data_IF_172189836028
#
_entry.id   IF_172189836028
#
_cell.length_a   1.000
_cell.length_b   1.000
_cell.length_c   1.000
_cell.angle_alpha   90.00
_cell.angle_beta   90.00
_cell.angle_gamma   90.00
#
_symmetry.space_group_name_H-M   'P 1'
#
loop_
_entity.id
_entity.type
_entity.pdbx_description
1 polymer ?
#
# COMPACT_ATOMS: atom_id res chain seq x y z
N UNK A 1 10.10 -8.74 16.44
CA UNK A 1 9.43 -7.73 16.11
C UNK A 1 9.46 -6.35 16.09
N UNK A 2 10.35 -5.34 15.05
CA UNK A 2 9.89 -4.48 15.61
C UNK A 2 8.76 -3.80 14.47
N UNK A 3 7.97 -3.20 15.36
CA UNK A 3 6.67 -3.19 14.30
C UNK A 3 7.18 -1.55 13.70
N UNK A 4 6.38 -1.43 12.58
CA UNK A 4 6.92 -0.37 11.75
C UNK A 4 5.03 0.14 11.59
N UNK A 5 4.83 0.99 12.50
CA UNK A 5 3.65 1.69 12.27
C UNK A 5 3.84 3.07 11.00
N UNK A 6 3.36 2.86 10.04
CA UNK A 6 2.57 3.29 8.98
C UNK A 6 1.66 3.89 9.06
N UNK A 7 1.23 5.46 10.20
CA UNK A 7 0.39 6.22 9.84
C UNK A 7 -0.11 6.51 8.57
N UNK A 8 -1.37 6.03 8.45
CA UNK A 8 -2.05 6.44 7.43
C UNK A 8 -1.76 8.25 6.51
N UNK A 9 -1.24 8.67 7.46
CA UNK A 9 -1.24 9.83 7.87
C UNK A 9 0.52 11.20 7.34
N UNK A 10 1.43 9.91 7.19
CA UNK A 10 2.55 10.41 6.71
C UNK A 10 3.89 9.65 6.20
N UNK A 11 4.67 10.18 6.01
CA UNK A 11 6.56 9.42 5.26
C UNK A 11 6.40 8.50 6.57
N UNK A 12 6.22 7.21 6.23
CA UNK A 12 6.72 6.12 6.67
C UNK A 12 7.71 5.93 7.75
N UNK A 13 7.73 5.63 9.07
CA UNK A 13 8.85 6.13 10.14
C UNK A 13 8.73 4.75 10.74
N UNK A 14 10.41 4.12 9.93
CA UNK A 14 10.81 3.12 10.94
C UNK A 14 11.08 3.42 12.45
N UNK A 15 11.32 2.46 13.21
CA UNK A 15 11.58 2.51 14.51
C UNK A 15 13.19 1.72 14.44
N UNK A 16 13.65 2.98 15.20
CA UNK A 16 15.36 2.04 15.66
C UNK A 16 15.16 0.57 15.81
N UNK A 17 15.82 -0.14 15.17
CA UNK A 17 15.99 -1.50 15.77
C UNK A 17 16.55 -1.62 16.84
N UNK A 18 15.70 -2.08 17.91
CA UNK A 18 16.56 -2.35 19.19
C UNK A 18 17.60 -3.56 19.31
N UNK A 19 17.44 -4.18 18.43
CA UNK A 19 18.23 -5.92 18.14
C UNK A 19 19.14 -5.48 17.11
N UNK A 20 20.15 -6.12 16.89
CA UNK A 20 20.90 -5.97 15.41
C UNK A 20 19.96 -7.23 14.59
N UNK A 21 19.79 -8.34 14.87
CA UNK A 21 19.33 -9.47 14.49
C UNK A 21 17.76 -9.33 14.12
N UNK A 22 16.27 -8.30 14.23
CA UNK A 22 15.13 -8.50 14.04
C UNK A 22 15.23 -7.72 12.91
N UNK A 23 14.47 -8.69 12.10
CA UNK A 23 13.67 -8.03 10.70
C UNK A 23 12.62 -6.85 11.12
N UNK A 24 12.64 -5.64 9.81
CA UNK A 24 11.47 -4.59 9.97
C UNK A 24 10.48 -5.19 8.86
N UNK A 25 8.76 -5.15 9.79
CA UNK A 25 7.98 -5.74 9.11
C UNK A 25 6.25 -4.66 9.29
N UNK A 26 6.17 -4.09 7.83
CA UNK A 26 5.52 -3.28 7.38
C UNK A 26 3.93 -4.01 7.79
N UNK A 27 3.41 -4.37 8.36
CA UNK A 27 2.23 -5.09 8.33
C UNK A 27 0.93 -4.63 7.65
N UNK A 28 0.90 -2.71 8.07
CA UNK A 28 -0.30 -2.61 6.96
C UNK A 28 0.53 -1.17 6.49
N UNK A 29 -0.03 -0.86 5.52
CA UNK A 29 0.66 0.83 4.79
C UNK A 29 -0.63 0.84 3.58
N UNK A 30 -0.31 2.01 3.29
CA UNK A 30 -1.44 2.01 1.84
C UNK A 30 -2.43 2.97 2.24
N UNK A 31 -3.62 2.37 1.88
CA UNK A 31 -5.37 2.67 2.27
C UNK A 31 -5.52 4.08 1.50
N UNK A 32 -4.88 4.01 0.20
CA UNK A 32 -5.46 5.30 -1.31
C UNK A 32 -6.65 4.47 -1.67
N UNK A 33 -7.42 5.80 -1.18
CA UNK A 33 -9.13 5.61 -1.48
C UNK A 33 -9.31 6.06 -2.67
N UNK A 34 -10.22 5.48 -3.79
CA UNK A 34 -10.68 5.98 -4.74
C UNK A 34 -12.39 5.16 -4.95
N UNK A 35 -13.34 5.97 -5.12
CA UNK A 35 -14.55 5.47 -5.11
C UNK A 35 -15.31 5.40 -6.66
N UNK A 36 -15.53 3.41 -6.66
CA UNK A 36 -16.54 4.28 -7.93
C UNK A 36 -18.07 3.89 -7.20
N UNK A 37 -18.46 4.89 -7.48
CA UNK A 37 -20.40 4.98 -6.88
C UNK A 37 -21.31 3.73 -6.96
N UNK A 38 -21.18 3.16 -8.42
CA UNK A 38 -21.91 2.76 -8.90
C UNK A 38 -21.76 1.09 -8.28
N UNK A 39 -20.54 0.75 -7.47
CA UNK A 39 -20.00 -0.49 -7.32
C UNK A 39 -19.66 -0.03 -5.41
N UNK A 40 -20.08 1.22 -4.50
CA UNK A 40 -20.06 1.20 -3.47
C UNK A 40 -21.06 0.66 -2.94
N UNK A 41 -20.86 0.28 -0.99
CA UNK A 41 -21.80 -0.42 -0.25
C UNK A 41 -22.88 0.77 0.16
N UNK A 42 -22.76 2.11 0.48
CA UNK A 42 -24.26 3.36 0.39
C UNK A 42 -23.41 4.14 -0.71
N UNK A 43 -24.29 5.25 -0.84
CA UNK A 43 -24.04 6.64 -1.16
C UNK A 43 -23.36 8.14 -0.02
N UNK A 44 -23.54 7.59 0.99
CA UNK A 44 -23.44 8.45 2.14
C UNK A 44 -21.99 8.71 1.94
N UNK A 45 -21.55 9.31 3.27
CA UNK A 45 -19.70 9.78 3.31
C UNK A 45 -18.59 8.35 3.67
N UNK A 46 -17.77 8.66 3.05
CA UNK A 46 -16.94 7.52 2.80
C UNK A 46 -16.15 7.61 3.63
N UNK A 47 -15.09 6.67 4.38
CA UNK A 47 -14.21 6.24 5.48
C UNK A 47 -12.67 6.06 3.99
N UNK A 48 -11.92 7.25 4.33
CA UNK A 48 -10.85 7.38 3.52
C UNK A 48 -9.73 8.46 3.79
N UNK A 49 -8.45 7.92 3.97
CA UNK A 49 -7.77 9.61 4.07
C UNK A 49 -7.08 9.79 3.05
N UNK A 50 -6.63 9.14 2.04
CA UNK A 50 -6.38 9.84 0.72
C UNK A 50 -6.81 9.68 -0.27
N UNK A 51 -8.04 10.38 -0.70
CA UNK A 51 -8.94 10.32 -1.97
C UNK A 51 -8.82 11.19 -3.50
N UNK A 52 -8.62 9.98 -4.01
CA UNK A 52 -8.40 10.54 -5.25
C UNK A 52 -9.97 9.98 -6.28
N UNK A 53 -9.54 11.35 -7.45
CA UNK A 53 -11.16 11.26 -8.27
C UNK A 53 -10.66 10.57 -9.62
N UNK A 54 -9.23 10.21 -9.90
CA UNK A 54 -9.34 9.05 -11.10
C UNK A 54 -8.82 7.70 -10.52
N UNK A 55 -9.17 6.72 -11.60
CA UNK A 55 -7.73 5.68 -11.34
C UNK A 55 -6.50 5.81 -11.95
N UNK A 56 -5.99 6.58 -12.64
CA UNK A 56 -4.53 7.49 -12.95
C UNK A 56 -4.27 7.62 -11.61
N UNK A 57 -4.52 9.10 -11.17
CA UNK A 57 -4.62 9.61 -9.90
C UNK A 57 -4.12 8.85 -8.94
N UNK A 58 -5.04 7.84 -8.64
CA UNK A 58 -4.63 6.45 -7.31
C UNK A 58 -3.30 5.73 -7.83
N UNK A 59 -3.60 5.06 -8.95
CA UNK A 59 -1.69 4.41 -9.54
C UNK A 59 -0.73 5.35 -9.41
N UNK A 60 -0.58 6.37 -10.23
CA UNK A 60 0.21 7.41 -10.07
C UNK A 60 0.79 7.70 -8.38
N UNK A 61 -0.28 7.93 -7.45
CA UNK A 61 0.12 7.96 -5.91
C UNK A 61 0.95 6.71 -5.27
N UNK A 62 0.03 5.14 -5.69
CA UNK A 62 0.91 4.14 -5.39
C UNK A 62 2.11 4.26 -6.17
N UNK A 63 2.41 4.47 -7.20
CA UNK A 63 3.55 4.39 -7.55
C UNK A 63 4.64 4.59 -6.62
N UNK A 64 4.59 6.30 -6.62
CA UNK A 64 5.35 7.38 -5.69
C UNK A 64 5.57 6.76 -4.24
N UNK A 65 4.11 6.09 -3.78
CA UNK A 65 4.05 5.46 -2.37
C UNK A 65 5.47 4.88 -2.59
N UNK A 66 5.89 3.36 -3.02
CA UNK A 66 6.52 2.20 -3.70
C UNK A 66 8.30 2.97 -3.71
N UNK A 67 8.37 3.73 -4.56
CA UNK A 67 9.50 4.37 -5.14
C UNK A 67 10.06 5.13 -3.98
N UNK A 68 9.10 6.07 -3.36
CA UNK A 68 10.00 6.95 -2.38
C UNK A 68 9.79 6.65 -1.02
N UNK A 69 8.82 5.50 -0.47
CA UNK A 69 8.73 5.42 0.56
C UNK A 69 8.96 3.16 1.07
N UNK A 70 9.13 2.85 -0.21
CA UNK A 70 9.10 1.26 0.53
C UNK A 70 10.51 0.45 -0.40
N UNK A 71 11.13 1.65 -1.51
CA UNK A 71 11.90 0.90 -2.12
C UNK A 71 13.65 1.18 -1.02
N UNK A 72 13.54 2.53 -0.38
CA UNK A 72 14.50 2.97 0.02
C UNK A 72 14.64 2.00 1.17
N UNK A 73 13.92 1.13 1.61
CA UNK A 73 14.06 0.30 3.44
C UNK A 73 13.93 -0.99 3.21
N UNK A 74 14.15 -1.64 1.67
CA UNK A 74 14.33 -3.02 1.85
C UNK A 74 15.69 -3.21 1.87
N UNK A 75 16.78 -2.40 1.08
CA UNK A 75 18.50 -2.33 1.73
C UNK A 75 18.57 -1.94 3.60
N UNK A 76 17.37 -1.64 3.77
CA UNK A 76 17.31 -1.38 5.74
C UNK A 76 16.93 -2.20 6.90
N UNK A 77 16.85 -3.79 5.86
CA UNK A 77 16.22 -4.94 6.58
C UNK A 77 14.67 -5.02 7.00
N UNK A 78 13.69 -4.06 5.81
CA UNK A 78 12.59 -4.63 5.49
C UNK A 78 12.50 -6.04 4.52
N UNK A 79 11.80 -6.38 4.91
CA UNK A 79 11.35 -7.79 4.84
C UNK A 79 10.17 -8.80 4.69
N UNK A 80 8.83 -7.79 5.37
CA UNK A 80 7.71 -8.24 5.29
C UNK A 80 6.88 -6.87 4.71
N UNK A 81 6.27 -6.99 3.50
CA UNK A 81 5.47 -5.74 3.27
C UNK A 81 3.72 -5.97 2.83
N UNK A 82 2.92 -5.84 4.25
CA UNK A 82 1.32 -6.26 3.57
C UNK A 82 0.02 -4.82 3.15
N UNK A 83 -0.06 -4.52 2.08
CA UNK A 83 -0.61 -3.92 1.27
C UNK A 83 -2.07 -3.60 2.38
N UNK A 84 -2.99 -2.51 2.51
CA UNK A 84 -4.55 -2.70 3.31
C UNK A 84 -5.22 -1.78 2.74
N UNK A 85 -6.06 -2.27 1.45
CA UNK A 85 -6.68 -3.39 1.31
C UNK A 85 -6.95 -4.18 -0.11
N UNK A 86 -7.46 -5.33 0.04
CA UNK A 86 -7.39 -5.93 -1.28
C UNK A 86 -9.05 -5.39 -2.26
N UNK A 87 -10.21 -5.32 -1.56
CA UNK A 87 -11.48 -4.98 -1.66
C UNK A 87 -12.19 -3.85 -0.62
N UNK A 88 -12.88 -3.02 -0.74
CA UNK A 88 -13.67 -1.91 -0.37
C UNK A 88 -14.72 -3.22 1.13
N UNK A 89 -14.33 -2.29 1.60
CA UNK A 89 -15.40 -2.90 2.60
C UNK A 89 -16.22 -1.33 3.25
N UNK A 90 -17.48 -1.94 2.94
CA UNK A 90 -18.70 -0.94 3.55
C UNK A 90 -18.32 0.86 2.82
N UNK A 91 -17.85 1.66 4.24
CA UNK A 91 -17.42 2.77 3.68
C UNK A 91 -16.12 2.78 3.64
N UNK A 92 -15.26 1.78 4.27
CA UNK A 92 -13.42 1.58 3.67
C UNK A 92 -13.37 1.98 1.95
N UNK A 93 -13.33 3.10 1.20
CA UNK A 93 -13.05 2.63 -0.44
C UNK A 93 -11.75 2.35 -0.95
N UNK A 94 -10.63 2.02 0.12
CA UNK A 94 -9.01 1.93 -0.17
C UNK A 94 -8.49 0.31 -0.75
N UNK A 95 -9.52 0.07 -0.72
CA UNK A 95 -9.74 -1.41 -1.85
C UNK A 95 -8.86 -1.12 -3.27
N UNK A 96 -8.40 -2.42 -3.74
CA UNK A 96 -7.89 -2.53 -5.26
C UNK A 96 -9.71 -3.04 -5.70
N UNK A 97 -9.93 -3.74 -5.41
CA UNK A 97 -11.31 -3.85 -5.73
C UNK A 97 -12.39 -3.24 -5.19
N UNK A 98 -13.40 -3.34 -5.79
CA UNK A 98 -14.96 -2.42 -5.77
C UNK A 98 -15.41 -3.58 -4.26
N UNK A 99 -16.67 -3.00 -3.96
CA UNK A 99 -17.03 -3.59 -2.55
C UNK A 99 -17.63 -4.81 -3.29
N UNK A 100 -18.47 -5.32 -4.33
CA UNK A 100 -18.87 -6.07 -5.13
C UNK A 100 -18.04 -6.94 -5.96
N UNK A 101 -16.71 -6.40 -6.00
CA UNK A 101 -15.51 -7.48 -6.45
C UNK A 101 -15.42 -7.48 -7.61
N UNK A 102 -16.10 -6.66 -8.48
CA UNK A 102 -16.65 -6.38 -10.22
C UNK A 102 -15.43 -6.15 -11.00
N UNK A 103 -15.02 -4.74 -10.42
CA UNK A 103 -14.04 -3.87 -10.83
C UNK A 103 -13.08 -3.65 -10.33
N UNK A 104 -11.90 -3.70 -11.37
CA UNK A 104 -10.31 -3.42 -10.95
C UNK A 104 -10.02 -1.73 -10.57
N UNK A 105 -9.95 -1.26 -9.59
CA UNK A 105 -9.34 -0.02 -9.15
C UNK A 105 -8.28 0.75 -9.88
N UNK A 106 -7.45 -0.33 -9.81
CA UNK A 106 -5.83 -0.21 -10.29
C UNK A 106 -5.98 -1.09 -11.44
N UNK A 107 -4.24 -0.83 -12.16
CA UNK A 107 -4.22 -1.93 -13.07
C UNK A 107 -3.48 -3.07 -12.58
N UNK A 108 -3.66 -4.96 -12.66
CA UNK A 108 -3.15 -5.74 -11.98
C UNK A 108 -1.95 -5.97 -12.31
N UNK A 109 -1.36 -5.22 -13.68
CA UNK A 109 0.07 -5.42 -13.92
C UNK A 109 0.76 -4.69 -13.31
N UNK A 110 0.48 -3.52 -13.50
CA UNK A 110 1.35 -2.41 -12.67
C UNK A 110 1.64 -2.97 -11.07
N UNK A 111 0.82 -3.71 -10.04
CA UNK A 111 1.25 -4.06 -8.87
C UNK A 111 1.73 -5.26 -8.55
N UNK A 112 1.59 -6.27 -10.39
CA UNK A 112 2.97 -7.51 -10.48
C UNK A 112 4.01 -7.42 -10.70
N UNK A 113 3.99 -5.80 -11.68
CA UNK A 113 5.68 -5.16 -11.87
C UNK A 113 6.26 -4.21 -10.43
N UNK A 114 5.41 -3.72 -9.39
CA UNK A 114 6.31 -3.25 -8.82
C UNK A 114 6.41 -4.44 -7.70
N UNK A 115 5.78 -5.78 -7.49
CA UNK A 115 6.39 -6.78 -6.85
C UNK A 115 7.48 -7.45 -7.63
N UNK A 116 7.33 -6.99 -8.49
CA UNK A 116 8.75 -7.85 -9.33
C UNK A 116 9.91 -6.94 -8.41
N UNK A 117 9.68 -5.78 -9.19
CA UNK A 117 10.82 -4.80 -8.61
C UNK A 117 11.69 -4.81 -7.44
N UNK A 118 10.38 -5.03 -6.23
CA UNK A 118 11.15 -5.19 -4.52
C UNK A 118 11.38 -6.40 -4.86
N UNK A 119 11.12 -7.37 -5.59
CA UNK A 119 12.07 -8.70 -5.59
C UNK A 119 12.98 -8.46 -5.84
N UNK A 120 13.33 -7.91 -6.82
CA UNK A 120 15.12 -7.91 -7.58
C UNK A 120 15.90 -6.47 -6.41
N UNK A 121 15.50 -5.95 -6.43
CA UNK A 121 16.08 -4.66 -5.20
C UNK A 121 16.78 -5.70 -3.71
N UNK A 122 15.36 -6.28 -3.73
CA UNK A 122 15.64 -7.41 -2.17
C UNK A 122 16.95 -8.09 -2.60
N UNK A 123 17.29 -9.15 -3.70
CA UNK A 123 18.35 -10.37 -4.40
C UNK A 123 19.52 -9.19 -4.22
N UNK A 124 19.26 -7.90 -4.96
CA UNK A 124 20.86 -6.97 -5.29
C UNK A 124 21.09 -6.42 -4.01
N UNK A 125 20.50 -6.20 -2.63
CA UNK A 125 20.54 -5.40 -1.65
C UNK A 125 20.97 -6.27 -0.57
N UNK A 126 20.46 -7.57 -0.40
CA UNK A 126 20.19 -8.89 1.00
C UNK A 126 20.72 -9.96 0.48
N UNK A 127 21.60 -10.05 -0.45
CA UNK A 127 22.42 -11.38 -0.42
C UNK A 127 24.07 -11.17 -0.22
#
# INVERSE_FOLDING_TARGET
>A
MGLAYGNYFGKIKFAKRKAKKRILALTEFGGYSYRIKEHSYNLGDIFGYKIFETKEALEEAIKKLYEQQIYPYISKGLSVLVYTQLSDVEDEVNGFITYDRKVDKIDKNMMININKEMIEIFKETCN
#
